data_IF_848411974429
#
_entry.id   IF_848411974429
#
_cell.length_a   1.000
_cell.length_b   1.000
_cell.length_c   1.000
_cell.angle_alpha   90.00
_cell.angle_beta   90.00
_cell.angle_gamma   90.00
#
_symmetry.space_group_name_H-M   'P 1'
#
loop_
_entity.id
_entity.type
_entity.pdbx_description
1 polymer ?
#
# COMPACT_ATOMS: atom_id res chain seq x y z
N UNK A 1 29.73 38.45 36.70
CA UNK A 1 29.23 37.50 35.02
C UNK A 1 28.48 36.75 35.65
N UNK A 2 27.27 36.32 35.11
CA UNK A 2 26.61 35.11 35.27
C UNK A 2 26.40 34.10 34.23
N UNK A 3 26.86 32.79 33.98
CA UNK A 3 26.86 31.95 33.05
C UNK A 3 25.47 31.68 32.77
N UNK A 4 24.85 31.78 31.47
CA UNK A 4 23.92 31.12 30.75
C UNK A 4 23.40 29.57 30.58
N UNK A 5 23.16 28.93 31.79
CA UNK A 5 22.43 27.51 31.54
C UNK A 5 21.48 27.35 30.55
N UNK A 6 22.14 27.05 29.34
CA UNK A 6 20.68 26.42 28.33
C UNK A 6 19.95 25.55 28.69
N UNK A 7 18.66 25.55 28.50
CA UNK A 7 17.95 24.60 29.09
C UNK A 7 17.87 22.92 28.62
N UNK A 8 17.85 22.54 29.28
CA UNK A 8 18.44 20.73 29.23
C UNK A 8 16.55 20.30 28.74
N UNK A 9 15.57 20.76 28.97
CA UNK A 9 14.37 20.64 28.25
C UNK A 9 14.34 20.52 26.88
N UNK A 10 14.87 21.30 26.56
CA UNK A 10 14.79 21.76 24.75
C UNK A 10 15.40 20.34 24.13
N UNK A 11 16.22 19.94 24.31
CA UNK A 11 16.86 18.89 23.91
C UNK A 11 15.97 17.54 23.89
N UNK A 12 15.11 17.45 24.70
CA UNK A 12 14.47 16.25 24.48
C UNK A 12 13.28 16.28 23.80
N UNK A 13 12.28 17.60 23.72
CA UNK A 13 11.36 17.97 22.63
C UNK A 13 12.16 17.58 21.24
N UNK A 14 13.17 18.05 20.93
CA UNK A 14 13.36 18.00 19.24
C UNK A 14 13.90 16.00 19.18
N UNK A 15 14.62 15.61 20.01
CA UNK A 15 14.26 14.25 20.50
C UNK A 15 13.48 13.14 20.05
N UNK A 16 12.16 13.59 20.52
CA UNK A 16 10.66 12.99 20.00
C UNK A 16 10.07 13.47 19.31
N UNK A 17 10.24 14.58 18.68
CA UNK A 17 9.95 15.17 17.34
C UNK A 17 10.82 14.33 16.25
N UNK A 18 12.03 14.02 16.02
CA UNK A 18 12.52 13.48 14.90
C UNK A 18 12.38 11.71 15.69
N UNK A 19 12.39 10.85 16.49
CA UNK A 19 11.72 10.26 16.85
C UNK A 19 10.53 9.63 15.87
N UNK A 20 9.10 10.69 16.40
CA UNK A 20 8.02 10.31 15.72
C UNK A 20 7.69 10.86 13.95
N UNK A 21 9.02 11.71 13.55
CA UNK A 21 9.15 11.83 12.32
C UNK A 21 9.68 10.28 11.25
N UNK A 22 10.83 9.82 11.95
CA UNK A 22 11.32 9.05 11.42
C UNK A 22 10.15 7.70 11.40
N UNK A 23 9.34 7.51 12.61
CA UNK A 23 8.17 6.64 12.11
C UNK A 23 7.45 6.81 11.35
N UNK A 24 7.10 8.21 11.63
CA UNK A 24 5.40 8.33 10.48
C UNK A 24 6.08 8.34 8.81
N UNK A 25 7.66 8.51 8.68
CA UNK A 25 8.35 8.55 7.49
C UNK A 25 8.19 6.69 6.91
N UNK A 26 8.39 5.99 7.86
CA UNK A 26 8.47 4.73 7.94
C UNK A 26 7.05 3.69 7.54
N UNK A 27 6.12 4.31 7.79
CA UNK A 27 4.99 4.30 7.76
C UNK A 27 4.14 4.03 6.28
N UNK A 28 4.58 5.63 5.69
CA UNK A 28 4.32 6.31 4.85
C UNK A 28 5.50 5.11 3.57
N UNK A 29 5.88 4.68 3.69
CA UNK A 29 6.70 3.90 3.10
C UNK A 29 6.24 2.58 2.32
N UNK A 30 5.74 1.87 3.14
CA UNK A 30 4.53 0.16 3.44
C UNK A 30 3.70 0.77 2.29
N UNK A 31 3.40 1.48 2.23
CA UNK A 31 1.93 1.89 1.24
C UNK A 31 2.09 2.29 -0.26
N UNK A 32 3.59 2.52 -0.83
CA UNK A 32 3.87 2.64 -1.93
C UNK A 32 4.18 1.49 -2.53
N UNK A 33 4.57 0.55 -2.23
CA UNK A 33 4.77 -1.02 -3.34
C UNK A 33 3.49 -1.67 -3.75
N UNK A 34 2.32 -0.98 -3.59
CA UNK A 34 1.12 -2.45 -4.01
C UNK A 34 0.03 -1.45 -5.00
N UNK A 35 0.16 -0.26 -5.20
CA UNK A 35 0.08 0.53 -6.30
C UNK A 35 0.27 0.83 -7.78
N UNK A 36 1.78 0.68 -7.79
CA UNK A 36 2.34 0.81 -8.58
C UNK A 36 2.41 0.66 -10.43
N UNK A 37 0.91 -0.94 -10.12
CA UNK A 37 1.15 -1.45 -11.85
C UNK A 37 -0.05 -0.90 -12.50
N UNK A 38 -0.73 0.30 -11.57
CA UNK A 38 -1.68 1.50 -12.45
C UNK A 38 -1.41 2.41 -13.48
N UNK A 39 -0.16 2.30 -14.25
CA UNK A 39 0.54 3.66 -14.62
C UNK A 39 1.13 2.83 -15.87
N UNK A 40 0.82 1.48 -16.25
CA UNK A 40 1.51 1.03 -18.06
C UNK A 40 0.07 1.58 -18.75
N UNK A 41 0.49 2.16 -19.99
CA UNK A 41 -0.23 2.94 -20.77
C UNK A 41 -0.43 1.65 -21.68
N UNK A 42 -2.17 1.62 -21.74
CA UNK A 42 -2.84 0.92 -22.55
C UNK A 42 -2.15 1.01 -23.97
N UNK A 43 -1.81 -0.36 -25.07
CA UNK A 43 -1.26 -0.18 -25.98
C UNK A 43 -2.49 -0.53 -26.55
N UNK A 44 -2.87 0.27 -28.23
CA UNK A 44 -4.14 -0.20 -28.48
C UNK A 44 -4.94 -1.48 -28.71
N UNK A 45 -4.98 -2.30 -27.37
CA UNK A 45 -5.25 -3.38 -27.76
C UNK A 45 -6.74 -3.86 -26.36
N UNK A 46 -6.42 -4.89 -26.59
CA UNK A 46 -8.05 -5.29 -25.87
C UNK A 46 -7.76 -5.19 -24.05
N UNK A 47 -8.25 -4.67 -23.31
CA UNK A 47 -8.28 -4.88 -22.02
C UNK A 47 -8.53 -6.10 -20.66
N UNK A 48 -8.19 -6.52 -20.36
CA UNK A 48 -8.90 -7.32 -19.48
C UNK A 48 -9.40 -7.41 -17.79
N UNK A 49 -10.23 -7.48 -17.85
CA UNK A 49 -10.77 -7.16 -16.48
C UNK A 49 -11.32 -8.56 -16.03
N UNK A 50 -10.50 -8.74 -14.84
CA UNK A 50 -10.86 -10.53 -14.00
C UNK A 50 -11.47 -9.67 -12.58
N UNK A 51 -12.68 -10.76 -12.69
CA UNK A 51 -13.96 -10.17 -11.67
C UNK A 51 -13.64 -11.19 -10.68
N UNK A 52 -13.04 -11.45 -9.45
CA UNK A 52 -12.87 -12.13 -8.48
C UNK A 52 -14.00 -11.92 -7.12
N UNK A 53 -14.73 -12.44 -6.94
CA UNK A 53 -16.20 -13.22 -6.15
C UNK A 53 -15.30 -13.17 -4.55
N UNK A 54 -15.63 -12.48 -3.76
CA UNK A 54 -14.76 -12.28 -2.39
C UNK A 54 -16.54 -12.78 -1.67
N UNK A 55 -15.76 -14.07 -0.55
CA UNK A 55 -16.84 -14.34 0.25
C UNK A 55 -15.83 -15.04 1.69
N UNK A 56 -15.81 -14.13 2.60
CA UNK A 56 -14.91 -14.47 4.05
C UNK A 56 -13.08 -14.70 3.54
N UNK A 57 -13.04 -14.52 2.34
CA UNK A 57 -11.67 -15.45 2.15
C UNK A 57 -10.08 -14.46 1.93
N UNK A 58 -10.33 -13.35 2.67
CA UNK A 58 -9.29 -12.02 2.11
C UNK A 58 -7.55 -12.61 2.27
N UNK A 59 -7.57 -13.74 3.06
CA UNK A 59 -6.02 -14.12 3.61
C UNK A 59 -6.22 -15.01 2.32
N UNK A 60 -6.34 -15.93 1.81
CA UNK A 60 -6.30 -16.63 -0.04
C UNK A 60 -6.32 -15.21 -1.01
N UNK A 61 -6.98 -14.36 -1.58
CA UNK A 61 -7.17 -13.11 -2.08
C UNK A 61 -5.96 -12.38 -2.01
N UNK A 62 -5.20 -12.21 -1.31
CA UNK A 62 -3.67 -11.65 -0.76
C UNK A 62 -2.56 -12.60 -1.18
N UNK A 63 -2.87 -13.70 -0.99
CA UNK A 63 -1.92 -14.72 -2.38
C UNK A 63 -2.09 -14.67 -3.45
N UNK A 64 -3.69 -14.87 -3.92
CA UNK A 64 -4.29 -14.92 -5.25
C UNK A 64 -4.04 -13.46 -6.26
N UNK A 65 -4.46 -12.07 -5.89
CA UNK A 65 -4.01 -10.87 -6.42
C UNK A 65 -2.49 -10.56 -6.93
N UNK A 66 -1.29 -10.81 -5.73
CA UNK A 66 -0.18 -10.84 -6.80
C UNK A 66 0.23 -11.87 -7.47
N UNK A 67 0.19 -12.88 -7.16
CA UNK A 67 0.32 -14.38 -8.00
C UNK A 67 -0.41 -14.01 -9.69
N UNK A 68 -1.39 -13.66 -9.80
CA UNK A 68 -2.03 -13.18 -10.58
C UNK A 68 -1.69 -12.64 -11.76
N UNK A 69 -0.89 -11.15 -11.24
CA UNK A 69 -0.87 -10.12 -11.55
C UNK A 69 0.69 -9.96 -11.67
N UNK A 70 1.37 -10.64 -11.67
CA UNK A 70 2.69 -11.09 -11.79
C UNK A 70 2.57 -12.02 -12.96
N UNK A 71 1.81 -12.99 -12.85
CA UNK A 71 1.78 -13.48 -14.33
C UNK A 71 1.33 -12.94 -15.65
N UNK A 72 0.42 -12.17 -15.53
CA UNK A 72 -0.65 -11.30 -16.63
C UNK A 72 0.51 -10.09 -17.01
N UNK A 73 1.21 -9.54 -15.72
CA UNK A 73 2.96 -8.93 -16.30
C UNK A 73 3.48 -9.09 -17.33
N UNK A 74 3.20 -10.48 -16.78
CA UNK A 74 4.70 -11.68 -17.67
C UNK A 74 4.16 -11.58 -18.85
N UNK A 75 3.27 -11.96 -19.30
CA UNK A 75 2.27 -12.28 -20.17
C UNK A 75 2.11 -10.78 -21.23
N UNK A 76 2.25 -9.44 -20.69
CA UNK A 76 2.43 -8.52 -21.30
C UNK A 76 1.09 -7.96 -21.99
N UNK A 77 -0.11 -8.60 -20.93
CA UNK A 77 -1.32 -8.34 -20.82
C UNK A 77 -2.15 -6.70 -20.49
N UNK A 78 -2.93 -6.23 -20.43
CA UNK A 78 -2.95 -4.90 -20.09
C UNK A 78 -4.28 -5.76 -18.77
N UNK A 79 -4.52 -5.46 -17.87
CA UNK A 79 -5.27 -5.80 -16.72
C UNK A 79 -5.88 -4.86 -15.49
N UNK A 80 -7.02 -4.70 -15.26
CA UNK A 80 -7.27 -4.53 -13.99
C UNK A 80 -8.30 -5.90 -13.31
N UNK A 81 -8.13 -5.91 -12.06
CA UNK A 81 -7.91 -7.15 -10.96
C UNK A 81 -9.36 -5.83 -10.55
N UNK A 82 -11.05 -6.98 -10.59
CA UNK A 82 -12.04 -6.01 -10.15
C UNK A 82 -12.46 -7.12 -8.64
N UNK A 83 -12.53 -6.52 -7.47
CA UNK A 83 -12.96 -7.81 -6.38
C UNK A 83 -14.21 -7.31 -5.77
N UNK A 84 -15.01 -8.16 -6.23
CA UNK A 84 -16.55 -7.88 -6.19
C UNK A 84 -17.02 -8.74 -4.35
N UNK A 85 -17.18 -8.50 -3.38
CA UNK A 85 -17.23 -8.74 -2.07
C UNK A 85 -18.67 -8.80 -1.69
N UNK A 86 -19.11 -9.96 -1.72
CA UNK A 86 -20.52 -10.21 -1.02
C UNK A 86 -20.29 -10.15 0.18
N UNK A 87 -21.26 -9.09 0.66
CA UNK A 87 -21.16 -8.39 1.75
C UNK A 87 -22.61 -9.14 2.79
N UNK A 88 -23.55 -9.79 2.15
CA UNK A 88 -25.10 -10.37 2.61
C UNK A 88 -24.67 -11.58 3.24
N UNK A 89 -25.57 -12.01 4.42
CA UNK A 89 -25.50 -12.93 4.72
C UNK A 89 -26.84 -13.60 4.45
N UNK A 90 -27.72 -13.31 3.90
CA UNK A 90 -28.90 -13.68 3.43
C UNK A 90 -28.78 -15.53 2.82
N UNK A 91 -29.24 -15.92 2.71
CA UNK A 91 -29.56 -17.58 2.59
C UNK A 91 -30.98 -17.89 2.88
#
# INVERSE_FOLDING_TARGET
MRPCTVPRLRLASLLLLLVTSSLLWLSLTHKSVFWNSALLPSHEGHHLAVIVPLRGRFDQLRVFVPHLSRFLINQSVSFTVYIVNQIDHYR
#
